data_IF_873527314221
#
_entry.id   IF_873527314221
#
_cell.length_a   1.000
_cell.length_b   1.000
_cell.length_c   1.000
_cell.angle_alpha   90.00
_cell.angle_beta   90.00
_cell.angle_gamma   90.00
#
_symmetry.space_group_name_H-M   'P 1'
#
loop_
_entity.id
_entity.type
_entity.pdbx_description
1 polymer ?
#
# COMPACT_ATOMS: atom_id res chain seq x y z
N UNK A 1 -26.78 -41.73 36.44
CA UNK A 1 -25.65 -41.80 35.35
C UNK A 1 -26.28 -40.79 34.65
N UNK A 2 -25.39 -39.98 34.44
CA UNK A 2 -24.94 -39.46 33.13
C UNK A 2 -25.93 -37.63 32.47
N UNK A 3 -25.56 -36.68 33.40
CA UNK A 3 -26.05 -35.50 33.24
C UNK A 3 -25.14 -34.06 32.78
N UNK A 4 -24.20 -34.51 32.46
CA UNK A 4 -23.27 -33.84 32.40
C UNK A 4 -22.24 -33.56 31.02
N UNK A 5 -22.85 -33.37 29.99
CA UNK A 5 -22.25 -33.65 29.23
C UNK A 5 -22.84 -32.53 27.73
N UNK A 6 -23.02 -31.23 28.35
CA UNK A 6 -23.62 -29.63 27.20
C UNK A 6 -23.03 -28.54 27.20
N UNK A 7 -22.47 -29.09 28.61
CA UNK A 7 -21.83 -27.23 29.08
C UNK A 7 -20.37 -26.81 28.17
N UNK A 8 -19.92 -27.54 27.41
CA UNK A 8 -18.09 -27.20 26.80
C UNK A 8 -18.29 -27.20 25.00
N UNK A 9 -19.35 -26.59 24.54
CA UNK A 9 -19.62 -26.06 23.18
C UNK A 9 -19.53 -24.91 23.16
N UNK A 10 -19.16 -23.92 23.97
CA UNK A 10 -18.91 -22.49 24.09
C UNK A 10 -17.20 -22.07 24.14
N UNK A 11 -16.67 -23.33 23.80
CA UNK A 11 -14.95 -22.53 23.54
C UNK A 11 -15.24 -21.68 22.42
N UNK A 12 -14.97 -20.78 23.09
CA UNK A 12 -14.91 -19.73 21.72
C UNK A 12 -14.32 -19.79 20.42
N UNK A 13 -15.13 -19.68 19.57
CA UNK A 13 -14.32 -19.56 18.08
C UNK A 13 -13.76 -17.70 18.01
N UNK A 14 -12.41 -17.89 19.29
CA UNK A 14 -12.40 -16.31 18.79
C UNK A 14 -12.02 -15.84 17.62
N UNK A 15 -12.99 -14.68 17.19
CA UNK A 15 -12.95 -14.35 15.90
C UNK A 15 -11.13 -14.34 15.67
N UNK A 16 -10.36 -14.78 14.94
CA UNK A 16 -9.18 -14.26 14.55
C UNK A 16 -9.24 -13.12 13.57
N UNK A 17 -9.62 -12.07 14.48
CA UNK A 17 -9.61 -10.42 14.24
C UNK A 17 -8.20 -10.26 13.32
N UNK A 18 -8.94 -9.97 11.92
CA UNK A 18 -8.10 -9.84 10.64
C UNK A 18 -6.91 -8.77 11.00
N UNK A 19 -6.18 -8.24 11.56
CA UNK A 19 -5.64 -7.18 11.13
C UNK A 19 -5.48 -6.14 10.21
N UNK A 20 -6.40 -5.52 9.23
CA UNK A 20 -5.94 -4.75 7.79
C UNK A 20 -5.64 -3.32 8.62
N UNK A 21 -4.56 -2.67 7.64
CA UNK A 21 -3.88 -1.52 7.99
C UNK A 21 -3.98 -1.12 6.75
N UNK A 22 -4.84 -0.01 6.61
CA UNK A 22 -4.32 1.46 5.53
C UNK A 22 -2.90 2.05 5.72
N UNK A 23 -1.98 2.56 4.95
CA UNK A 23 -0.78 3.26 4.84
C UNK A 23 -0.09 3.72 3.88
N UNK A 24 0.45 4.57 3.88
CA UNK A 24 1.02 4.95 2.65
C UNK A 24 2.17 6.21 3.47
N UNK A 25 2.64 6.74 2.01
CA UNK A 25 3.62 8.48 2.31
C UNK A 25 3.32 9.35 1.39
N UNK A 26 2.81 10.48 1.47
CA UNK A 26 2.80 11.50 0.61
C UNK A 26 4.08 12.14 0.72
N UNK A 27 4.62 12.44 -0.68
CA UNK A 27 5.85 13.44 -0.47
C UNK A 27 5.86 13.93 -2.10
N UNK A 28 5.93 15.59 -1.55
CA UNK A 28 5.70 16.48 -3.06
C UNK A 28 6.32 17.40 -2.50
N UNK A 29 6.97 18.13 -3.91
CA UNK A 29 7.04 19.47 -3.49
C UNK A 29 7.79 20.41 -4.51
N UNK A 30 8.17 21.59 -4.65
CA UNK A 30 8.50 22.12 -5.70
C UNK A 30 9.84 22.43 -6.06
N UNK A 31 10.49 21.85 -7.65
CA UNK A 31 11.36 21.99 -7.87
C UNK A 31 11.96 22.66 -8.94
N UNK A 32 13.21 23.28 -8.99
CA UNK A 32 13.65 23.81 -9.78
C UNK A 32 15.00 23.18 -10.24
N UNK A 33 15.09 23.30 -11.54
CA UNK A 33 16.42 22.44 -12.41
C UNK A 33 16.76 23.19 -13.43
N UNK A 34 18.27 23.17 -13.94
CA UNK A 34 18.93 23.88 -14.59
C UNK A 34 19.56 23.02 -15.51
N UNK A 35 19.13 22.65 -16.88
CA UNK A 35 20.06 21.81 -17.21
C UNK A 35 20.65 22.20 -18.94
N UNK A 36 22.08 22.32 -18.48
CA UNK A 36 23.30 22.96 -20.18
C UNK A 36 23.78 21.69 -20.77
N UNK A 37 23.57 21.77 -22.04
CA UNK A 37 23.93 21.00 -23.14
C UNK A 37 24.41 21.75 -24.20
N UNK A 38 25.56 21.47 -24.77
CA UNK A 38 25.78 22.48 -26.23
C UNK A 38 25.45 23.67 -26.19
N UNK A 39 25.93 24.29 -25.06
CA UNK A 39 25.88 25.83 -24.96
C UNK A 39 24.78 26.34 -25.04
N UNK A 40 23.36 25.66 -24.94
CA UNK A 40 21.93 25.72 -24.59
C UNK A 40 21.78 25.93 -22.83
N UNK A 41 20.49 26.70 -22.29
CA UNK A 41 20.47 26.43 -21.22
C UNK A 41 18.75 26.10 -21.11
N UNK A 42 18.47 24.92 -20.77
CA UNK A 42 16.90 24.52 -20.22
C UNK A 42 16.69 24.69 -18.95
N UNK A 43 15.85 25.64 -18.63
CA UNK A 43 15.25 25.36 -16.62
C UNK A 43 13.95 24.96 -16.70
N UNK A 44 13.76 24.25 -15.59
CA UNK A 44 12.14 23.75 -15.23
C UNK A 44 11.84 23.92 -13.59
N UNK A 45 10.40 24.26 -13.65
CA UNK A 45 10.29 24.66 -11.94
C UNK A 45 8.83 24.15 -12.60
N UNK A 46 8.84 23.53 -11.30
CA UNK A 46 7.49 22.42 -11.36
C UNK A 46 7.03 22.12 -9.79
N UNK A 47 5.69 21.25 -9.36
CA UNK A 47 5.46 20.16 -8.86
C UNK A 47 6.04 19.47 -8.97
N UNK A 48 6.57 18.39 -8.05
CA UNK A 48 7.11 16.99 -8.33
C UNK A 48 6.64 16.24 -7.36
N UNK A 49 6.44 15.09 -7.32
CA UNK A 49 6.15 14.21 -6.57
C UNK A 49 7.80 13.40 -6.20
N UNK A 50 8.14 12.65 -4.94
CA UNK A 50 8.90 12.29 -5.01
C UNK A 50 8.73 10.15 -4.08
N UNK A 51 7.63 9.78 -4.45
CA UNK A 51 8.06 8.55 -4.39
C UNK A 51 6.63 8.55 -3.63
N UNK A 52 5.53 8.96 -3.66
CA UNK A 52 4.31 9.02 -3.04
C UNK A 52 3.93 7.29 -3.08
N UNK A 53 3.05 6.94 -2.19
CA UNK A 53 2.52 5.45 -2.19
C UNK A 53 1.53 4.95 -0.99
N UNK A 54 0.71 4.33 -1.47
CA UNK A 54 -0.47 3.95 -0.43
C UNK A 54 -0.24 2.10 -0.57
N UNK A 55 -1.03 1.72 0.88
CA UNK A 55 -0.53 0.39 0.88
C UNK A 55 -1.88 -0.18 1.38
N UNK A 56 -2.23 -1.04 1.43
CA UNK A 56 -2.90 -2.36 2.49
C UNK A 56 -1.91 -3.39 2.99
N UNK A 57 -1.92 -3.62 4.45
CA UNK A 57 -1.78 -4.58 5.03
C UNK A 57 -2.18 -5.30 6.01
N UNK A 58 -2.26 -6.50 5.80
CA UNK A 58 -2.69 -7.33 7.04
C UNK A 58 -2.42 -8.36 7.73
N UNK A 59 -2.69 -9.04 8.66
CA UNK A 59 -2.71 -10.51 9.46
C UNK A 59 -3.06 -10.71 9.95
N UNK A 60 -3.56 -11.97 9.74
CA UNK A 60 -4.07 -12.79 10.13
C UNK A 60 -3.62 -14.09 10.98
N UNK A 61 -3.57 -14.57 12.06
CA UNK A 61 -3.38 -15.58 13.03
C UNK A 61 -4.02 -16.83 12.12
N UNK A 62 -3.23 -17.82 12.21
CA UNK A 62 -3.55 -19.15 11.32
C UNK A 62 -3.61 -20.32 12.47
N UNK A 63 -3.36 -20.36 13.95
CA UNK A 63 -2.48 -21.15 14.88
C UNK A 63 -1.55 -21.25 15.08
N UNK A 64 -1.19 -21.96 16.14
CA UNK A 64 0.30 -22.25 16.52
C UNK A 64 1.43 -21.37 16.60
N UNK A 65 1.07 -20.05 16.86
CA UNK A 65 1.52 -19.11 16.78
C UNK A 65 1.67 -18.37 15.86
N UNK A 66 1.76 -19.09 14.43
CA UNK A 66 1.82 -18.42 12.91
C UNK A 66 0.62 -17.93 12.47
N UNK A 67 1.22 -16.72 11.88
CA UNK A 67 0.09 -15.63 11.11
C UNK A 67 0.73 -15.40 9.65
N UNK A 68 -0.45 -16.02 9.16
CA UNK A 68 -0.70 -15.42 7.52
C UNK A 68 -0.70 -14.06 7.60
N UNK A 69 0.46 -13.69 6.62
CA UNK A 69 0.48 -11.74 6.56
C UNK A 69 0.56 -11.76 4.92
N UNK A 70 -0.55 -10.14 4.41
CA UNK A 70 0.00 -9.77 3.09
C UNK A 70 -0.14 -8.06 3.37
N UNK A 71 1.03 -8.25 1.51
CA UNK A 71 0.96 -6.43 1.44
C UNK A 71 0.60 -6.17 0.32
N UNK A 72 -0.26 -5.29 -0.02
CA UNK A 72 -0.58 -4.80 -1.55
C UNK A 72 0.11 -2.89 -1.02
N UNK A 73 1.02 -2.76 -2.33
CA UNK A 73 1.18 -1.34 -2.38
C UNK A 73 1.20 -0.75 -3.58
N UNK A 74 0.64 0.15 -3.99
CA UNK A 74 0.54 1.33 -4.67
C UNK A 74 1.13 2.69 -5.22
N UNK A 75 1.74 2.87 -6.26
CA UNK A 75 2.43 4.09 -6.42
C UNK A 75 1.20 5.44 -6.49
N UNK A 76 1.00 6.57 -6.02
CA UNK A 76 0.03 7.54 -5.63
C UNK A 76 0.51 8.84 -5.83
N UNK A 77 1.05 9.10 -6.96
CA UNK A 77 2.02 10.15 -7.65
C UNK A 77 1.00 11.12 -7.11
N UNK A 78 1.74 12.63 -6.34
CA UNK A 78 0.47 13.68 -6.43
C UNK A 78 1.01 15.12 -7.42
N UNK A 79 0.18 15.27 -8.07
CA UNK A 79 0.31 16.43 -9.62
C UNK A 79 0.15 16.13 -10.53
N UNK A 80 -0.64 16.58 -11.53
CA UNK A 80 -0.41 16.05 -13.18
C UNK A 80 0.80 16.60 -13.42
N UNK A 81 1.65 15.30 -13.85
CA UNK A 81 2.74 15.34 -14.98
C UNK A 81 1.85 15.61 -16.34
N UNK A 82 2.17 17.20 -16.77
CA UNK A 82 1.76 17.92 -17.91
C UNK A 82 1.72 16.84 -19.09
N UNK A 83 0.57 15.90 -19.41
CA UNK A 83 -0.04 14.98 -20.71
C UNK A 83 -1.23 15.01 -20.35
N UNK A 84 -2.52 15.42 -20.93
CA UNK A 84 -3.62 15.51 -21.09
C UNK A 84 -4.60 14.25 -20.48
N UNK A 85 -4.18 14.01 -19.77
CA UNK A 85 -4.91 12.63 -19.06
C UNK A 85 -5.42 12.93 -17.55
N UNK A 86 -6.83 12.85 -17.08
CA UNK A 86 -7.72 12.65 -15.72
C UNK A 86 -6.07 11.88 -15.09
N UNK A 87 -6.76 12.58 -13.53
CA UNK A 87 -5.92 11.56 -12.55
C UNK A 87 -6.11 10.02 -12.38
N UNK A 88 -7.62 9.74 -12.90
CA UNK A 88 -7.82 7.99 -13.06
C UNK A 88 -7.08 7.47 -14.25
N UNK A 89 -6.76 7.82 -15.30
CA UNK A 89 -5.67 7.99 -16.16
C UNK A 89 -4.37 7.48 -15.94
N UNK A 90 -3.81 8.10 -15.47
CA UNK A 90 -2.87 7.97 -14.37
C UNK A 90 -2.48 7.22 -13.48
N UNK A 91 -3.45 6.95 -12.52
CA UNK A 91 -3.64 5.88 -11.96
C UNK A 91 -3.78 4.18 -12.84
N UNK A 92 -4.60 4.08 -13.84
CA UNK A 92 -4.42 3.10 -14.44
C UNK A 92 -2.89 2.63 -15.08
N UNK A 93 -2.28 3.85 -15.39
CA UNK A 93 -1.36 3.17 -15.93
C UNK A 93 0.17 3.19 -15.63
N UNK A 94 -0.37 3.33 -13.95
CA UNK A 94 0.83 3.08 -13.10
C UNK A 94 -0.29 1.73 -12.22
N UNK A 95 -0.66 1.03 -13.03
CA UNK A 95 -1.70 -0.18 -11.98
C UNK A 95 0.22 -1.57 -12.26
N UNK A 96 1.25 -1.47 -12.63
CA UNK A 96 2.13 -2.53 -12.86
C UNK A 96 3.30 -1.89 -11.94
N UNK A 97 2.92 -0.84 -11.39
CA UNK A 97 3.96 -0.35 -10.20
C UNK A 97 3.88 -0.71 -8.97
N UNK A 98 2.64 -1.48 -8.63
CA UNK A 98 2.40 -1.83 -7.41
C UNK A 98 3.01 -2.84 -6.78
N UNK A 99 3.72 -2.99 -5.71
CA UNK A 99 4.10 -4.08 -4.83
C UNK A 99 2.97 -4.68 -4.49
N UNK A 100 3.49 -6.33 -4.45
CA UNK A 100 2.08 -7.05 -3.54
C UNK A 100 2.86 -8.69 -2.94
N UNK A 101 2.78 -8.71 -1.61
CA UNK A 101 3.49 -10.16 -0.89
C UNK A 101 2.43 -10.65 -0.19
N UNK A 102 2.40 -12.27 0.04
CA UNK A 102 1.56 -12.86 1.06
C UNK A 102 2.66 -13.78 1.30
N UNK A 103 2.63 -14.31 2.74
CA UNK A 103 3.04 -15.12 2.88
C UNK A 103 3.14 -15.66 4.48
N UNK A 104 3.98 -16.38 5.54
CA UNK A 104 3.52 -16.40 6.67
C UNK A 104 4.52 -16.30 7.68
N UNK A 105 4.16 -15.76 9.02
CA UNK A 105 5.70 -14.99 9.77
C UNK A 105 5.07 -16.36 11.21
N UNK A 106 6.33 -16.38 11.61
CA UNK A 106 6.13 -16.97 13.53
C UNK A 106 6.57 -15.96 14.61
#
# INVERSE_FOLDING_TARGET
MKRTLWLLAAACAAPALADVQFYGTLKSGVETAQTRFGGRSASHSGVSDFGSHIGLRGSHPIGGGARAVWQLEQDAPVGARSSSGSLREQWRAQRDSGESFIGIER
#
